data_IF_266503199613
#
_entry.id   IF_266503199613
#
_cell.length_a   1.000
_cell.length_b   1.000
_cell.length_c   1.000
_cell.angle_alpha   90.00
_cell.angle_beta   90.00
_cell.angle_gamma   90.00
#
_symmetry.space_group_name_H-M   'P 1'
#
loop_
_entity.id
_entity.type
_entity.pdbx_description
1 polymer ?
#
# COMPACT_ATOMS: atom_id res chain seq x y z
N UNK A 1 23.96 1.75 -8.70
CA UNK A 1 23.89 1.11 -7.12
C UNK A 1 22.91 1.92 -6.64
N UNK A 2 21.66 1.02 -6.82
CA UNK A 2 20.27 1.09 -6.03
C UNK A 2 20.10 0.86 -5.11
N UNK A 3 19.71 2.30 -4.49
CA UNK A 3 19.45 2.85 -3.45
C UNK A 3 18.16 1.88 -2.83
N UNK A 4 18.22 1.28 -1.64
CA UNK A 4 17.26 0.54 -1.42
C UNK A 4 16.48 1.30 -0.37
N UNK A 5 15.31 2.34 -0.43
CA UNK A 5 14.73 3.08 0.29
C UNK A 5 13.91 1.84 1.15
N UNK A 6 14.65 1.91 2.74
CA UNK A 6 13.57 0.63 3.35
C UNK A 6 12.49 1.76 4.34
N UNK A 7 11.30 1.33 3.25
CA UNK A 7 9.96 1.93 4.07
C UNK A 7 9.98 1.67 5.78
N UNK A 8 9.71 2.35 6.34
CA UNK A 8 10.17 2.27 7.40
C UNK A 8 8.71 2.02 7.90
N UNK A 9 8.39 0.66 7.90
CA UNK A 9 6.74 0.38 8.95
C UNK A 9 6.44 0.63 10.54
N UNK A 10 5.80 1.73 10.40
CA UNK A 10 5.42 1.92 11.85
C UNK A 10 4.99 0.74 12.73
N UNK A 11 5.18 0.76 13.57
CA UNK A 11 4.95 -0.61 14.81
C UNK A 11 2.99 -0.76 14.57
N UNK A 12 3.01 -2.05 14.55
CA UNK A 12 1.67 -2.52 14.80
C UNK A 12 0.71 -2.21 15.91
N UNK A 13 -0.14 -1.07 16.47
CA UNK A 13 -0.67 -0.96 17.26
C UNK A 13 -2.13 -1.21 16.88
N UNK A 14 -2.88 -1.98 16.26
CA UNK A 14 -4.02 -2.43 16.06
C UNK A 14 -4.30 -4.07 16.69
N UNK A 15 -3.81 -4.41 18.07
CA UNK A 15 -3.72 -5.87 18.89
C UNK A 15 -5.22 -6.22 19.17
N UNK A 16 -5.74 -5.01 19.47
CA UNK A 16 -7.48 -4.81 19.94
C UNK A 16 -8.23 -5.71 18.62
N UNK A 17 -8.36 -5.50 17.57
CA UNK A 17 -9.21 -5.78 16.58
C UNK A 17 -9.76 -7.36 16.60
N UNK A 18 -10.36 -7.72 17.07
CA UNK A 18 -10.46 -9.87 17.68
C UNK A 18 -10.85 -9.97 16.28
N UNK A 19 -11.52 -9.60 15.20
CA UNK A 19 -11.68 -10.15 13.66
C UNK A 19 -10.44 -10.41 13.03
N UNK A 20 -10.30 -11.77 12.92
CA UNK A 20 -9.27 -11.90 12.14
C UNK A 20 -9.18 -11.37 10.32
N UNK A 21 -10.14 -11.38 9.84
CA UNK A 21 -10.50 -11.02 8.92
C UNK A 21 -10.00 -9.25 8.76
N UNK A 22 -10.38 -8.47 9.96
CA UNK A 22 -10.31 -6.74 10.19
C UNK A 22 -8.66 -6.92 9.69
N UNK A 23 -8.47 -7.18 11.05
CA UNK A 23 -7.03 -7.83 11.45
C UNK A 23 -6.06 -7.64 9.66
N UNK A 24 -6.34 -8.68 8.80
CA UNK A 24 -5.85 -9.16 7.75
C UNK A 24 -6.10 -7.96 6.86
N UNK A 25 -6.59 -7.49 6.71
CA UNK A 25 -7.13 -6.15 5.62
C UNK A 25 -6.78 -4.93 6.20
N UNK A 26 -6.37 -5.10 7.56
CA UNK A 26 -5.75 -3.25 7.68
C UNK A 26 -3.92 -3.98 7.12
N UNK A 27 -3.25 -5.09 7.70
CA UNK A 27 -2.20 -5.33 7.21
C UNK A 27 -1.96 -5.21 5.70
N UNK A 28 -2.74 -5.22 4.81
CA UNK A 28 -2.61 -5.93 3.40
C UNK A 28 -2.95 -4.40 3.30
N UNK A 29 -3.74 -3.33 3.43
CA UNK A 29 -3.88 -1.82 3.66
C UNK A 29 -2.35 -1.07 4.14
N UNK A 30 -1.99 -1.66 5.05
CA UNK A 30 -0.98 -0.99 5.10
C UNK A 30 0.58 -1.37 4.60
N UNK A 31 0.80 -1.90 4.07
CA UNK A 31 1.83 -2.96 3.77
C UNK A 31 1.79 -2.09 1.76
N UNK A 32 0.30 -1.85 1.73
CA UNK A 32 0.45 -1.35 0.30
C UNK A 32 -0.42 -2.33 -0.49
N UNK A 33 -0.72 -3.47 -0.13
CA UNK A 33 -1.25 -4.98 -0.95
C UNK A 33 -2.69 -4.67 -1.83
N UNK A 34 -2.37 -3.47 -1.92
CA UNK A 34 -4.21 -3.88 -3.11
C UNK A 34 -3.99 -4.01 -4.06
N UNK A 35 -5.44 -4.79 -5.13
CA UNK A 35 -5.04 -5.01 -6.44
C UNK A 35 -4.55 -4.12 -7.31
N UNK A 36 -4.22 -2.73 -6.90
CA UNK A 36 -4.23 -1.82 -8.34
C UNK A 36 -2.44 -1.33 -7.83
N UNK A 37 -2.55 -1.37 -6.18
CA UNK A 37 -0.89 -1.34 -6.26
C UNK A 37 -0.07 -2.60 -6.39
N UNK A 38 -0.46 -3.58 -6.41
CA UNK A 38 0.05 -5.03 -6.68
C UNK A 38 0.07 -5.43 -7.71
N UNK A 39 -1.19 -5.53 -8.61
CA UNK A 39 -1.09 -6.19 -9.78
C UNK A 39 0.12 -5.84 -10.70
N UNK A 40 0.57 -4.46 -10.60
CA UNK A 40 1.53 -4.35 -11.67
C UNK A 40 2.76 -4.98 -11.41
N UNK A 41 3.25 -5.47 -10.46
CA UNK A 41 4.48 -5.86 -10.41
C UNK A 41 4.21 -7.42 -10.19
N UNK A 42 3.25 -7.96 -10.57
CA UNK A 42 2.92 -9.33 -10.89
C UNK A 42 2.69 -9.89 -12.15
N UNK A 43 2.41 -8.73 -12.86
CA UNK A 43 2.37 -8.68 -14.50
C UNK A 43 3.36 -7.81 -14.66
N UNK A 44 4.16 -7.39 -14.30
CA UNK A 44 5.55 -6.49 -14.54
C UNK A 44 4.96 -5.50 -15.49
N UNK A 45 3.89 -4.98 -15.28
CA UNK A 45 3.33 -3.70 -15.87
C UNK A 45 3.79 -2.93 -15.37
N UNK A 46 3.85 -1.09 -16.13
CA UNK A 46 4.35 -0.16 -15.91
C UNK A 46 3.03 0.07 -14.34
N UNK A 47 4.10 0.52 -13.41
CA UNK A 47 3.46 1.19 -12.40
C UNK A 47 2.39 2.06 -12.56
N UNK A 48 1.15 2.03 -11.94
CA UNK A 48 -0.08 2.81 -11.84
C UNK A 48 0.23 4.34 -11.13
N UNK A 49 -0.49 5.01 -12.17
CA UNK A 49 -0.27 7.05 -11.81
C UNK A 49 -1.65 7.46 -11.43
N UNK A 50 -1.75 8.30 -10.88
CA UNK A 50 -2.91 8.93 -10.03
C UNK A 50 -3.64 9.93 -11.37
N UNK A 51 -4.38 9.73 -11.94
CA UNK A 51 -4.64 10.45 -13.31
C UNK A 51 -4.94 12.41 -12.67
N UNK A 52 -4.97 12.47 -11.39
CA UNK A 52 -5.08 13.62 -11.19
C UNK A 52 -4.06 14.24 -10.70
N UNK A 53 -3.18 13.87 -10.10
CA UNK A 53 -2.14 14.49 -9.65
C UNK A 53 -0.56 13.70 -10.16
N UNK A 54 -0.52 13.13 -10.85
CA UNK A 54 0.10 12.18 -11.94
C UNK A 54 1.70 11.80 -10.83
N UNK A 55 0.95 11.12 -9.76
CA UNK A 55 2.39 10.76 -8.74
C UNK A 55 1.96 9.10 -9.03
N UNK A 56 2.65 8.27 -8.57
CA UNK A 56 2.77 7.12 -8.51
C UNK A 56 1.40 6.85 -7.73
N UNK A 57 1.14 6.02 -8.24
CA UNK A 57 -0.65 5.20 -7.28
C UNK A 57 0.26 4.39 -5.99
N UNK A 58 -0.21 4.88 -4.55
CA UNK A 58 -0.21 4.17 -3.81
C UNK A 58 -1.47 3.94 -2.79
N UNK A 59 -1.46 3.08 -2.29
CA UNK A 59 -2.52 2.94 -0.86
C UNK A 59 -2.62 4.28 0.24
N UNK A 60 -1.43 4.76 0.23
CA UNK A 60 -1.30 5.98 1.52
C UNK A 60 -2.01 7.08 0.48
N UNK A 61 -1.61 7.33 -0.86
CA UNK A 61 -2.59 8.41 -1.66
C UNK A 61 -3.80 8.07 -2.45
N UNK A 62 -4.42 7.07 -1.88
CA UNK A 62 -5.85 6.32 -2.19
C UNK A 62 -6.24 7.18 -0.85
N UNK A 63 -5.83 6.89 0.08
CA UNK A 63 -6.50 6.85 1.62
C UNK A 63 -6.25 8.39 2.24
N UNK A 64 -5.34 9.12 1.99
CA UNK A 64 -5.30 10.30 1.89
C UNK A 64 -5.33 11.51 1.20
N UNK A 65 -6.66 11.60 0.23
CA UNK A 65 -7.15 12.35 -0.56
C UNK A 65 -7.31 14.04 -0.07
N UNK A 66 -6.47 14.75 0.27
CA UNK A 66 -6.79 15.91 0.72
C UNK A 66 -5.29 16.29 -0.06
#
# INVERSE_FOLDING_TARGET
MGEITTSTISQWTYTHVRDRRLQTLLAQLRIGHTYLTQRYLLTRDHQPYCDDCLVPLTVRHMMDTT
#
